data_IF_044982002644
#
_entry.id   IF_044982002644
#
_cell.length_a   1.000
_cell.length_b   1.000
_cell.length_c   1.000
_cell.angle_alpha   90.00
_cell.angle_beta   90.00
_cell.angle_gamma   90.00
#
_symmetry.space_group_name_H-M   'P 1'
#
loop_
_entity.id
_entity.type
_entity.pdbx_description
1 polymer ?
#
# COMPACT_ATOMS: atom_id res chain seq x y z
N UNK A 1 27.14 12.29 71.88
CA UNK A 1 27.25 10.61 70.99
C UNK A 1 26.93 10.63 70.10
N UNK A 2 26.83 11.05 68.48
CA UNK A 2 27.44 10.54 67.51
C UNK A 2 26.37 9.30 67.29
N UNK A 3 25.53 9.33 66.18
CA UNK A 3 24.66 8.01 65.97
C UNK A 3 24.93 8.63 63.77
N UNK A 4 25.95 7.49 63.10
CA UNK A 4 26.34 7.23 62.03
C UNK A 4 25.73 7.49 61.07
N UNK A 5 26.58 8.04 59.70
CA UNK A 5 25.95 8.26 58.32
C UNK A 5 26.30 7.18 58.05
N UNK A 6 25.37 6.24 57.52
CA UNK A 6 25.64 5.29 56.23
C UNK A 6 25.52 5.83 54.64
N UNK A 7 26.82 4.70 54.16
CA UNK A 7 27.11 5.39 52.95
C UNK A 7 26.52 4.53 52.10
N UNK A 8 25.53 5.04 51.14
CA UNK A 8 25.20 4.15 50.07
C UNK A 8 26.66 3.58 49.25
N UNK A 9 26.56 2.09 48.91
CA UNK A 9 26.81 1.23 47.92
C UNK A 9 26.45 1.13 46.74
N UNK A 10 27.14 1.04 46.20
CA UNK A 10 25.75 1.02 44.68
C UNK A 10 26.21 -0.63 44.10
N UNK A 11 25.52 -1.32 43.93
CA UNK A 11 25.19 -2.81 43.79
C UNK A 11 26.41 -3.53 42.75
N UNK A 12 27.73 -4.23 43.43
CA UNK A 12 28.43 -4.25 42.29
C UNK A 12 27.60 -5.69 41.30
N UNK A 13 28.29 -5.02 40.08
CA UNK A 13 27.88 -5.69 38.80
C UNK A 13 28.05 -7.19 38.69
N UNK A 14 27.33 -8.01 38.33
CA UNK A 14 28.14 -9.63 38.49
C UNK A 14 28.65 -9.98 37.02
N UNK A 15 29.76 -10.76 36.90
CA UNK A 15 30.86 -11.16 36.42
C UNK A 15 30.02 -11.22 34.98
N UNK A 16 29.40 -12.18 34.88
CA UNK A 16 28.39 -11.83 33.47
C UNK A 16 27.79 -10.72 32.93
N UNK A 17 27.14 -9.81 33.52
CA UNK A 17 27.03 -8.52 33.17
C UNK A 17 28.32 -8.04 32.28
N UNK A 18 29.13 -7.60 33.23
CA UNK A 18 30.79 -7.22 32.59
C UNK A 18 30.81 -7.69 31.59
N UNK A 19 31.22 -9.25 31.53
CA UNK A 19 31.21 -9.74 29.75
C UNK A 19 30.42 -9.15 28.74
N UNK A 20 28.88 -9.45 29.37
CA UNK A 20 28.36 -8.40 28.24
C UNK A 20 28.55 -7.17 27.77
N UNK A 21 28.74 -6.74 28.78
CA UNK A 21 29.19 -5.15 28.63
C UNK A 21 30.12 -4.76 27.57
N UNK A 22 31.68 -5.78 28.15
CA UNK A 22 32.83 -5.94 27.01
C UNK A 22 32.77 -6.48 25.89
N UNK A 23 31.42 -7.35 25.61
CA UNK A 23 31.44 -7.85 24.41
C UNK A 23 30.55 -6.88 23.19
N UNK A 24 29.75 -6.05 23.84
CA UNK A 24 29.12 -4.98 23.41
C UNK A 24 30.06 -4.05 22.91
N UNK A 25 31.17 -3.54 23.52
CA UNK A 25 31.98 -2.24 24.00
C UNK A 25 33.09 -3.11 22.09
N UNK A 26 33.26 -3.92 22.39
CA UNK A 26 34.08 -4.76 21.62
C UNK A 26 33.50 -4.58 19.98
N UNK A 27 32.38 -5.16 20.08
CA UNK A 27 31.41 -4.83 19.07
C UNK A 27 31.03 -3.31 18.25
N UNK A 28 30.83 -2.29 19.64
CA UNK A 28 31.08 -0.72 19.05
C UNK A 28 32.44 -0.34 18.43
N UNK A 29 33.25 -0.69 19.03
CA UNK A 29 34.43 -0.34 18.56
C UNK A 29 35.00 -1.02 17.26
N UNK A 30 34.55 -2.81 16.78
CA UNK A 30 34.95 -3.17 15.64
C UNK A 30 34.15 -2.27 14.42
N UNK A 31 32.73 -1.55 14.85
CA UNK A 31 32.00 -1.25 13.79
C UNK A 31 32.31 0.35 13.44
N UNK A 32 33.06 1.10 14.70
CA UNK A 32 33.97 2.38 14.23
C UNK A 32 35.07 2.60 13.90
N UNK A 33 35.93 1.31 14.22
CA UNK A 33 37.08 0.83 13.11
C UNK A 33 36.68 0.42 12.18
N UNK A 34 35.44 0.27 11.50
CA UNK A 34 35.19 -0.28 9.91
C UNK A 34 34.33 1.09 9.56
N UNK A 35 34.04 2.07 10.08
CA UNK A 35 33.16 3.28 9.75
C UNK A 35 34.61 4.19 9.32
N UNK A 36 35.31 4.19 9.97
CA UNK A 36 36.54 5.45 9.68
C UNK A 36 37.40 4.48 9.09
N UNK A 37 38.01 3.40 8.91
CA UNK A 37 38.43 2.89 7.19
C UNK A 37 37.43 2.92 6.14
N UNK A 38 36.16 3.38 6.16
CA UNK A 38 35.32 3.55 4.93
C UNK A 38 35.88 5.40 4.69
N UNK A 39 36.19 6.04 5.80
CA UNK A 39 36.10 7.53 5.62
C UNK A 39 37.78 8.03 5.08
N UNK A 40 38.62 7.26 5.56
CA UNK A 40 39.91 6.96 5.67
C UNK A 40 40.08 6.67 3.63
N UNK A 41 39.54 6.32 3.06
CA UNK A 41 39.95 5.65 1.37
C UNK A 41 39.49 7.04 0.84
N UNK A 42 39.12 8.08 0.85
CA UNK A 42 39.11 9.79 0.42
C UNK A 42 39.89 10.85 0.74
N UNK A 43 41.07 10.50 0.87
CA UNK A 43 41.85 11.34 1.37
C UNK A 43 43.53 10.70 0.80
N UNK A 44 43.58 10.57 -0.55
CA UNK A 44 44.95 10.55 -1.23
C UNK A 44 45.26 11.36 -2.61
N UNK A 45 46.14 12.41 -2.26
CA UNK A 45 46.32 13.65 -3.16
C UNK A 45 46.81 13.04 -4.75
N UNK A 46 45.76 14.11 -5.39
CA UNK A 46 46.59 14.55 -7.05
C UNK A 46 48.02 14.65 -7.57
N UNK A 47 48.53 13.79 -8.68
CA UNK A 47 49.37 14.12 -9.40
C UNK A 47 48.59 14.97 -10.66
N UNK A 48 49.12 16.30 -10.82
CA UNK A 48 48.45 17.24 -12.14
C UNK A 48 49.03 16.36 -13.64
N UNK A 49 47.85 16.20 -14.39
CA UNK A 49 48.87 16.74 -15.99
C UNK A 49 47.33 16.37 -16.99
N UNK A 50 47.26 17.69 -16.95
CA UNK A 50 46.53 17.87 -19.26
C UNK A 50 45.04 17.32 -18.79
N UNK A 51 44.55 18.48 -19.51
CA UNK A 51 43.53 19.15 -19.66
C UNK A 51 42.83 18.10 -21.29
N UNK A 52 41.95 17.04 -21.05
CA UNK A 52 40.89 16.72 -21.77
C UNK A 52 40.10 17.00 -21.32
N UNK A 53 38.57 17.83 -21.65
CA UNK A 53 36.93 18.15 -21.40
C UNK A 53 36.66 17.17 -21.81
N UNK A 54 36.35 16.16 -20.64
CA UNK A 54 35.63 15.47 -20.87
C UNK A 54 34.38 15.83 -19.93
N UNK A 55 33.16 16.45 -20.70
CA UNK A 55 31.74 16.50 -20.42
C UNK A 55 31.71 15.87 -18.98
N UNK A 56 30.87 16.33 -17.83
CA UNK A 56 30.24 15.90 -17.03
C UNK A 56 29.18 15.64 -17.38
N UNK A 57 28.68 14.39 -17.54
CA UNK A 57 27.40 13.73 -17.82
C UNK A 57 26.66 14.58 -16.68
N UNK A 58 26.16 15.80 -16.53
CA UNK A 58 24.78 16.01 -15.57
C UNK A 58 24.24 15.23 -15.31
N UNK A 59 23.68 14.80 -14.46
CA UNK A 59 22.78 13.50 -13.63
C UNK A 59 21.54 14.70 -14.28
N UNK A 60 20.86 13.45 -15.23
CA UNK A 60 19.92 13.47 -16.17
C UNK A 60 18.36 13.63 -14.65
N UNK A 61 17.84 15.66 -14.24
CA UNK A 61 17.31 15.40 -13.91
C UNK A 61 15.65 15.25 -14.54
N UNK A 62 15.11 13.83 -13.97
CA UNK A 62 14.24 13.25 -14.80
C UNK A 62 12.79 14.30 -15.24
N UNK A 63 12.79 14.71 -16.35
CA UNK A 63 11.99 15.69 -17.20
C UNK A 63 10.13 15.12 -16.22
N UNK A 64 10.04 16.34 -15.75
CA UNK A 64 8.73 16.58 -15.17
C UNK A 64 7.61 16.96 -16.03
N UNK A 65 6.20 17.02 -16.00
CA UNK A 65 5.51 16.82 -16.84
C UNK A 65 4.75 18.79 -16.37
N UNK A 66 4.88 19.78 -16.95
CA UNK A 66 5.14 21.31 -16.10
C UNK A 66 3.65 21.58 -16.73
N UNK A 67 2.90 21.06 -17.78
CA UNK A 67 1.84 21.44 -18.50
C UNK A 67 0.55 21.43 -17.36
N UNK A 68 -0.27 22.76 -17.07
CA UNK A 68 -1.40 22.65 -16.10
C UNK A 68 -2.11 21.31 -17.10
N UNK A 69 -3.04 20.69 -16.43
CA UNK A 69 -3.58 20.03 -17.30
C UNK A 69 -4.47 19.76 -16.28
N UNK A 70 -6.16 19.97 -16.34
CA UNK A 70 -7.44 20.12 -15.34
C UNK A 70 -7.38 18.34 -15.46
N UNK A 71 -7.85 17.95 -14.32
CA UNK A 71 -8.66 16.45 -13.99
C UNK A 71 -9.63 16.28 -14.68
N UNK A 72 -8.61 15.10 -15.85
CA UNK A 72 -9.84 14.67 -16.34
C UNK A 72 -9.90 14.75 -17.95
N UNK A 73 -8.96 15.79 -17.98
CA UNK A 73 -8.80 16.57 -19.64
C UNK A 73 -7.65 15.68 -20.07
N UNK A 74 -7.30 15.59 -21.72
CA UNK A 74 -6.31 14.53 -22.34
C UNK A 74 -5.05 15.20 -21.91
N UNK A 75 -4.08 14.37 -22.01
CA UNK A 75 -2.76 15.12 -22.29
C UNK A 75 -2.27 16.04 -22.93
N UNK A 76 -1.57 17.06 -23.16
CA UNK A 76 -0.87 17.92 -24.31
C UNK A 76 0.01 17.44 -24.66
N UNK A 77 0.58 16.54 -25.87
CA UNK A 77 1.68 16.40 -26.30
C UNK A 77 2.22 17.43 -27.92
N UNK A 78 1.50 18.42 -28.04
CA UNK A 78 1.83 19.26 -28.83
C UNK A 78 3.60 19.99 -28.33
N UNK A 79 3.54 19.80 -26.89
CA UNK A 79 5.05 20.49 -27.03
C UNK A 79 6.38 19.70 -26.70
N UNK A 80 7.36 20.11 -26.94
CA UNK A 80 8.83 19.06 -27.62
C UNK A 80 8.72 17.93 -26.23
N UNK A 81 9.33 16.63 -26.93
CA UNK A 81 9.81 15.60 -25.99
C UNK A 81 10.62 15.53 -25.25
N UNK A 82 10.59 15.09 -23.97
CA UNK A 82 11.80 15.22 -23.35
C UNK A 82 13.08 14.07 -23.84
N UNK A 83 14.41 14.50 -23.93
CA UNK A 83 15.34 13.47 -24.81
C UNK A 83 15.56 12.08 -24.11
N UNK A 84 14.74 11.89 -23.06
CA UNK A 84 15.18 10.74 -22.40
C UNK A 84 13.93 10.41 -22.15
N UNK A 85 13.10 8.86 -21.81
CA UNK A 85 12.31 8.43 -21.45
C UNK A 85 12.31 8.99 -19.60
N UNK A 86 11.21 9.73 -19.42
CA UNK A 86 10.71 9.46 -17.63
C UNK A 86 9.15 9.18 -17.80
N UNK A 87 8.89 8.19 -16.14
CA UNK A 87 7.80 8.21 -16.13
C UNK A 87 6.79 9.07 -15.83
N UNK A 88 7.63 9.81 -15.01
CA UNK A 88 7.07 10.40 -14.40
C UNK A 88 5.86 11.85 -15.33
N UNK A 89 7.07 12.32 -16.49
CA UNK A 89 6.36 13.06 -17.45
C UNK A 89 5.38 11.86 -18.27
N UNK A 90 5.54 10.91 -18.65
CA UNK A 90 5.03 9.96 -18.94
C UNK A 90 3.42 9.50 -18.76
N UNK A 91 3.46 9.38 -17.62
CA UNK A 91 2.36 9.01 -16.53
C UNK A 91 1.23 9.97 -16.44
N UNK A 92 2.02 11.54 -16.20
CA UNK A 92 1.17 12.42 -15.83
C UNK A 92 -0.39 12.64 -16.52
N UNK A 93 -1.35 13.00 -15.93
CA UNK A 93 -2.20 13.42 -16.71
C UNK A 93 -3.54 12.55 -16.86
N UNK A 94 -2.30 10.96 -17.82
CA UNK A 94 -3.45 10.00 -18.17
C UNK A 94 -4.14 9.33 -17.84
N UNK A 95 -3.99 8.95 -16.27
CA UNK A 95 -5.21 8.25 -15.38
C UNK A 95 -6.37 8.75 -14.88
N UNK A 96 -6.43 9.76 -14.40
CA UNK A 96 -7.24 10.77 -14.57
C UNK A 96 -8.38 11.00 -15.73
N UNK A 97 -7.90 11.25 -17.05
CA UNK A 97 -8.37 10.86 -18.43
C UNK A 97 -9.14 9.94 -18.61
N UNK A 98 -8.14 8.61 -18.61
CA UNK A 98 -8.68 7.23 -18.62
C UNK A 98 -10.20 7.04 -17.81
N UNK A 99 -9.97 7.30 -16.43
CA UNK A 99 -11.32 7.74 -15.68
C UNK A 99 -12.69 8.24 -16.05
N UNK A 100 -11.95 9.41 -16.87
CA UNK A 100 -12.88 9.94 -16.90
C UNK A 100 -14.20 9.83 -18.09
N UNK A 101 -13.11 9.32 -19.08
CA UNK A 101 -13.88 9.05 -20.44
C UNK A 101 -14.28 7.60 -20.26
N UNK A 102 -14.34 6.97 -18.76
CA UNK A 102 -14.88 5.68 -18.71
C UNK A 102 -14.50 4.30 -19.63
N UNK A 103 -13.16 4.65 -19.65
CA UNK A 103 -12.48 3.24 -20.54
C UNK A 103 -12.46 1.67 -20.04
N UNK A 104 -12.24 2.20 -18.26
CA UNK A 104 -12.31 0.84 -17.78
C UNK A 104 -13.58 -0.07 -17.77
N UNK A 105 -14.98 0.60 -18.04
CA UNK A 105 -16.11 0.24 -17.52
C UNK A 105 -16.57 -0.45 -18.73
N UNK A 106 -17.65 -1.41 -18.48
CA UNK A 106 -17.65 -2.82 -19.50
C UNK A 106 -19.09 -2.03 -20.68
N UNK A 107 -19.51 -0.87 -20.05
CA UNK A 107 -20.20 -0.09 -21.37
C UNK A 107 -19.59 0.64 -22.27
N UNK A 108 -18.24 1.17 -21.93
CA UNK A 108 -17.30 1.71 -23.18
C UNK A 108 -17.32 1.24 -24.54
N UNK A 109 -17.64 2.19 -25.29
CA UNK A 109 -17.95 1.79 -26.85
C UNK A 109 -19.22 0.85 -27.19
N UNK A 110 -20.07 0.69 -26.09
CA UNK A 110 -21.49 0.13 -25.94
C UNK A 110 -22.43 0.65 -26.37
N UNK A 111 -23.78 0.69 -27.35
CA UNK A 111 -24.87 1.10 -26.74
C UNK A 111 -25.64 0.81 -25.86
N UNK A 112 -25.79 -0.66 -25.72
CA UNK A 112 -26.70 -1.27 -24.33
C UNK A 112 -25.88 -2.68 -24.00
N UNK A 113 -25.01 -2.57 -22.40
CA UNK A 113 -24.81 -3.33 -21.86
C UNK A 113 -25.21 -4.85 -21.93
N UNK A 114 -26.86 -4.65 -22.19
CA UNK A 114 -27.59 -5.97 -22.06
C UNK A 114 -27.28 -6.98 -23.16
N UNK A 115 -26.73 -6.12 -24.34
CA UNK A 115 -27.02 -7.06 -25.54
C UNK A 115 -25.84 -7.68 -25.28
N UNK A 116 -25.95 -9.24 -25.97
CA UNK A 116 -24.82 -10.17 -26.23
C UNK A 116 -24.18 -9.45 -27.09
N UNK A 117 -22.49 -9.63 -26.61
CA UNK A 117 -21.43 -9.42 -27.39
C UNK A 117 -20.73 -10.20 -27.79
N UNK A 118 -21.00 -10.42 -28.93
CA UNK A 118 -20.31 -11.72 -30.08
C UNK A 118 -18.94 -12.31 -29.61
N UNK A 119 -18.27 -11.21 -28.94
CA UNK A 119 -16.96 -11.42 -28.82
C UNK A 119 -16.80 -12.22 -27.20
N UNK A 120 -17.91 -12.07 -26.29
CA UNK A 120 -18.41 -12.84 -25.07
C UNK A 120 -17.75 -11.39 -24.12
N UNK A 121 -17.67 -11.95 -22.63
CA UNK A 121 -17.50 -11.58 -21.78
C UNK A 121 -16.11 -11.69 -21.00
N UNK A 122 -15.82 -10.97 -20.23
CA UNK A 122 -14.58 -11.71 -19.06
C UNK A 122 -15.27 -10.76 -18.19
N UNK A 123 -15.23 -10.89 -16.67
CA UNK A 123 -15.53 -10.47 -15.76
C UNK A 123 -14.35 -11.84 -14.78
N UNK A 124 -13.66 -10.28 -14.03
CA UNK A 124 -12.73 -10.55 -12.83
C UNK A 124 -13.37 -9.21 -11.56
N UNK A 125 -13.39 -10.30 -9.99
CA UNK A 125 -12.93 -9.46 -8.97
C UNK A 125 -11.90 -9.26 -8.50
N UNK A 126 -11.19 -8.03 -8.29
CA UNK A 126 -9.59 -7.90 -7.48
C UNK A 126 -10.11 -8.75 -6.28
N UNK A 127 -9.19 -9.58 -6.19
CA UNK A 127 -8.83 -9.73 -4.49
C UNK A 127 -8.70 -9.01 -3.55
N UNK A 128 -9.99 -8.81 -3.05
CA UNK A 128 -9.58 -7.75 -2.19
C UNK A 128 -8.86 -7.22 -1.01
N UNK A 129 -8.08 -6.24 -1.16
CA UNK A 129 -7.47 -5.45 -0.41
C UNK A 129 -8.15 -5.42 1.33
N UNK A 130 -7.34 -5.85 1.98
CA UNK A 130 -7.48 -5.61 4.02
C UNK A 130 -7.25 -4.20 3.76
N UNK A 131 -8.29 -3.73 4.60
CA UNK A 131 -8.21 -2.13 5.17
C UNK A 131 -7.17 -2.10 6.43
N UNK A 132 -6.08 -2.63 6.33
CA UNK A 132 -4.88 -2.94 7.25
C UNK A 132 -3.76 -1.87 7.13
N UNK A 133 -4.45 -1.18 5.89
CA UNK A 133 -2.07 -0.32 5.71
C UNK A 133 -2.72 0.29 4.22
N UNK A 134 -1.25 0.27 4.18
CA UNK A 134 -0.76 0.72 2.65
C UNK A 134 -0.63 -1.00 1.76
N UNK A 135 -0.58 -0.88 0.25
CA UNK A 135 -0.16 -2.09 -0.64
C UNK A 135 1.33 -2.19 -0.64
N UNK A 136 1.56 -3.50 -0.63
CA UNK A 136 3.57 -3.63 -0.60
C UNK A 136 3.30 -4.11 -2.36
N UNK A 137 4.71 -4.92 -2.40
CA UNK A 137 5.34 -5.49 -3.39
C UNK A 137 4.46 -6.40 -4.39
N UNK A 138 4.08 -7.39 -3.33
CA UNK A 138 3.22 -8.48 -3.44
C UNK A 138 1.79 -7.90 -4.18
N UNK A 139 1.29 -7.33 -3.56
CA UNK A 139 0.24 -6.54 -4.32
C UNK A 139 0.05 -5.83 -5.64
N UNK A 140 1.39 -4.65 -5.71
CA UNK A 140 1.70 -4.63 -7.12
C UNK A 140 1.85 -5.77 -8.47
N UNK A 141 2.41 -7.07 -7.78
CA UNK A 141 3.12 -7.97 -8.37
C UNK A 141 1.23 -8.74 -9.20
N UNK A 142 0.35 -9.37 -8.07
CA UNK A 142 -1.13 -9.76 -8.20
C UNK A 142 -1.80 -8.21 -9.19
N UNK A 143 -1.59 -7.38 -9.01
CA UNK A 143 -2.61 -6.49 -9.63
C UNK A 143 -2.28 -6.17 -11.07
N UNK A 144 -0.69 -6.16 -11.74
CA UNK A 144 -0.58 -6.40 -12.56
C UNK A 144 -0.66 -7.35 -13.58
N UNK A 145 -0.79 -8.70 -13.02
CA UNK A 145 -0.49 -9.36 -13.60
C UNK A 145 -2.40 -9.63 -14.31
N UNK A 146 -3.34 -9.17 -13.15
CA UNK A 146 -4.91 -9.70 -13.38
C UNK A 146 -4.95 -8.03 -14.15
N UNK A 147 -4.40 -6.99 -13.95
CA UNK A 147 -4.73 -6.04 -14.93
C UNK A 147 -4.33 -6.23 -16.60
N UNK A 148 -3.14 -6.81 -16.68
CA UNK A 148 -2.46 -7.34 -18.05
C UNK A 148 -3.48 -8.03 -19.03
N UNK A 149 -4.28 -9.05 -17.89
CA UNK A 149 -5.19 -10.42 -18.36
C UNK A 149 -6.25 -8.96 -18.57
N UNK A 150 -6.60 -8.32 -17.99
CA UNK A 150 -8.07 -7.72 -18.10
C UNK A 150 -7.86 -6.53 -19.95
N UNK A 151 -6.83 -5.84 -19.65
CA UNK A 151 -6.14 -5.02 -20.63
C UNK A 151 -6.41 -6.31 -21.73
N UNK A 152 -5.82 -6.83 -22.18
CA UNK A 152 -5.65 -8.37 -23.01
C UNK A 152 -7.23 -8.49 -23.25
N UNK A 153 -8.09 -9.20 -22.83
CA UNK A 153 -9.41 -9.31 -23.06
C UNK A 153 -9.98 -7.87 -23.29
N UNK A 154 -9.86 -6.92 -22.93
CA UNK A 154 -10.52 -5.59 -23.60
C UNK A 154 -10.25 -5.22 -24.51
N UNK A 155 -9.17 -5.50 -25.28
CA UNK A 155 -8.50 -5.32 -26.26
C UNK A 155 -8.93 -6.56 -27.67
N UNK A 156 -9.15 -7.30 -27.07
CA UNK A 156 -9.96 -8.37 -28.14
C UNK A 156 -11.33 -8.14 -28.34
N UNK A 157 -12.05 -6.86 -27.50
CA UNK A 157 -13.41 -6.69 -27.99
C UNK A 157 -14.00 -7.37 -27.33
N UNK A 158 -13.74 -7.88 -26.05
CA UNK A 158 -14.74 -8.87 -25.03
C UNK A 158 -15.67 -7.87 -24.44
N UNK A 159 -16.43 -7.93 -23.60
CA UNK A 159 -17.37 -6.95 -22.67
C UNK A 159 -16.53 -7.07 -21.64
N UNK A 160 -15.60 -5.80 -20.72
CA UNK A 160 -14.70 -6.30 -19.93
C UNK A 160 -15.04 -5.51 -18.47
N UNK A 161 -15.22 -6.61 -17.41
CA UNK A 161 -15.33 -6.00 -16.27
C UNK A 161 -13.97 -6.33 -15.36
N UNK A 162 -13.55 -5.71 -14.48
CA UNK A 162 -12.46 -5.62 -13.41
C UNK A 162 -12.92 -5.23 -12.33
N UNK A 163 -13.69 -5.85 -11.43
CA UNK A 163 -14.44 -5.15 -10.08
C UNK A 163 -13.76 -4.99 -9.31
N UNK A 164 -13.14 -3.76 -8.59
CA UNK A 164 -12.62 -3.37 -7.65
C UNK A 164 -13.24 -3.34 -6.44
N UNK A 165 -12.55 -3.83 -4.95
CA UNK A 165 -13.23 -3.56 -3.97
C UNK A 165 -12.09 -3.61 -2.77
N UNK A 166 -12.49 -3.88 -1.50
CA UNK A 166 -11.84 -3.37 -0.28
C UNK A 166 -12.39 -4.52 0.78
N UNK A 167 -11.17 -5.63 1.67
CA UNK A 167 -11.97 -6.35 2.59
C UNK A 167 -11.93 -5.42 4.05
N UNK A 168 -12.85 -4.99 5.00
CA UNK A 168 -12.99 -4.86 5.91
C UNK A 168 -12.26 -6.13 7.19
N UNK A 169 -11.65 -6.92 6.81
CA UNK A 169 -10.63 -8.27 7.39
C UNK A 169 -11.02 -8.49 8.73
N UNK A 170 -12.49 -7.89 8.92
CA UNK A 170 -12.17 -8.57 10.62
C UNK A 170 -11.05 -8.17 11.65
N UNK A 171 -11.10 -9.03 12.20
CA UNK A 171 -9.55 -9.10 13.22
C UNK A 171 -8.49 -8.46 13.17
N UNK A 172 -8.53 -8.67 11.86
CA UNK A 172 -7.02 -7.70 11.47
C UNK A 172 -7.06 -6.32 11.06
N UNK A 173 -8.21 -5.50 11.07
CA UNK A 173 -8.21 -4.70 11.05
C UNK A 173 -8.40 -4.34 12.80
N UNK A 174 -9.51 -4.85 13.33
CA UNK A 174 -9.28 -4.33 15.02
C UNK A 174 -8.24 -4.66 15.75
N UNK A 175 -6.98 -5.52 15.07
CA UNK A 175 -5.91 -5.23 16.14
C UNK A 175 -5.26 -3.97 15.54
N UNK A 176 -5.52 -3.33 14.52
CA UNK A 176 -4.39 -2.52 14.05
C UNK A 176 -5.31 -1.39 14.60
N UNK A 177 -6.26 -1.04 14.42
CA UNK A 177 -7.42 0.21 15.55
C UNK A 177 -6.93 0.20 16.52
N UNK A 178 -6.70 -1.22 17.47
CA UNK A 178 -6.32 -1.37 18.99
C UNK A 178 -5.12 -1.23 19.43
N UNK A 179 -4.01 -1.13 18.45
CA UNK A 179 -2.93 -0.62 18.34
C UNK A 179 -2.88 0.77 18.14
N UNK A 180 -3.71 1.24 16.55
CA UNK A 180 -3.40 2.87 16.68
C UNK A 180 -3.82 3.36 18.38
N UNK A 181 -5.02 3.12 18.77
CA UNK A 181 -5.54 3.81 19.68
C UNK A 181 -4.77 3.50 21.14
N UNK A 182 -4.22 2.58 21.54
CA UNK A 182 -2.98 2.49 22.70
C UNK A 182 -2.05 3.71 22.17
N UNK A 183 -1.29 3.39 20.59
CA UNK A 183 -0.11 4.61 20.67
C UNK A 183 -0.62 6.06 20.79
N UNK A 184 -1.92 6.23 20.29
CA UNK A 184 -2.49 7.54 20.61
C UNK A 184 -3.06 8.13 21.98
N UNK A 185 -3.83 7.36 22.31
CA UNK A 185 -4.65 7.78 23.60
C UNK A 185 -4.52 6.61 24.62
N UNK A 186 -3.23 6.13 24.54
CA UNK A 186 -3.41 4.87 26.06
C UNK A 186 -4.32 4.59 26.75
N UNK A 187 -5.43 4.35 25.73
CA UNK A 187 -6.75 3.81 25.75
C UNK A 187 -6.77 2.12 24.94
N UNK A 188 -7.41 1.11 26.06
CA UNK A 188 -8.02 0.26 24.98
C UNK A 188 -9.36 0.00 24.58
N UNK A 189 -9.87 -1.11 23.79
CA UNK A 189 -10.87 -0.83 22.80
C UNK A 189 -12.33 -1.12 24.03
N UNK A 190 -12.04 -1.94 25.45
CA UNK A 190 -12.76 -1.66 26.44
C UNK A 190 -12.95 -0.22 27.46
N UNK A 191 -12.07 0.73 27.16
CA UNK A 191 -11.82 1.81 27.90
C UNK A 191 -12.88 2.94 27.40
N UNK A 192 -13.35 2.21 25.65
CA UNK A 192 -14.06 3.12 24.76
C UNK A 192 -15.79 2.44 24.77
N UNK A 193 -15.46 1.28 25.00
CA UNK A 193 -16.98 0.67 24.43
C UNK A 193 -16.89 0.54 22.82
N UNK A 194 -18.03 -0.77 22.87
CA UNK A 194 -17.85 -0.85 21.17
C UNK A 194 -18.74 0.17 20.57
N UNK A 195 -19.55 0.85 20.35
CA UNK A 195 -19.78 2.13 19.61
C UNK A 195 -18.66 2.97 19.49
N UNK A 196 -17.66 3.39 19.98
CA UNK A 196 -16.79 4.38 19.91
C UNK A 196 -15.88 3.77 18.84
N UNK A 197 -15.72 2.46 19.47
CA UNK A 197 -14.62 1.87 18.85
C UNK A 197 -14.84 1.39 17.32
N UNK A 198 -15.94 0.94 16.86
CA UNK A 198 -16.91 0.76 15.82
C UNK A 198 -16.54 2.10 15.06
N UNK A 199 -17.00 3.24 15.82
CA UNK A 199 -16.43 4.74 14.93
C UNK A 199 -15.03 4.79 14.33
N UNK A 200 -14.39 4.61 15.32
CA UNK A 200 -13.15 4.60 14.95
C UNK A 200 -12.48 3.35 13.93
N UNK A 201 -13.29 2.39 13.89
CA UNK A 201 -12.59 1.34 13.04
C UNK A 201 -13.12 1.90 11.25
N UNK A 202 -14.76 2.53 11.46
CA UNK A 202 -15.12 3.36 10.19
C UNK A 202 -14.26 4.40 9.56
N UNK A 203 -13.82 5.32 10.90
CA UNK A 203 -12.88 6.47 10.53
C UNK A 203 -11.50 5.95 9.65
N UNK A 204 -11.15 4.65 10.68
CA UNK A 204 -9.86 3.90 9.88
C UNK A 204 -9.73 3.68 8.34
N UNK A 205 -10.95 2.96 8.27
CA UNK A 205 -11.60 2.40 7.00
C UNK A 205 -11.60 3.29 5.76
N UNK A 206 -12.22 4.77 6.13
CA UNK A 206 -12.11 5.80 5.43
C UNK A 206 -10.65 6.22 5.15
N UNK A 207 -9.53 6.82 5.90
CA UNK A 207 -8.29 7.31 5.69
C UNK A 207 -7.56 6.09 5.14
N UNK A 208 -7.96 5.19 4.98
CA UNK A 208 -7.03 3.74 4.49
C UNK A 208 -7.57 3.20 2.94
N UNK A 209 -8.93 3.11 2.86
CA UNK A 209 -9.58 2.87 1.90
C UNK A 209 -9.03 3.54 0.64
N UNK A 210 -9.23 5.17 0.78
CA UNK A 210 -8.75 6.54 -0.07
C UNK A 210 -7.34 5.91 -0.10
N UNK A 211 -6.33 5.84 0.10
CA UNK A 211 -4.91 5.30 0.17
C UNK A 211 -4.83 3.97 -0.56
N UNK A 212 -5.46 3.02 0.07
CA UNK A 212 -5.63 1.60 -1.25
C UNK A 212 -5.51 2.46 -2.34
N UNK A 213 -7.03 2.73 -3.14
CA UNK A 213 -7.18 2.69 -4.37
C UNK A 213 -5.99 3.84 -4.97
N UNK A 214 -5.95 4.98 -4.12
CA UNK A 214 -4.85 6.14 -5.04
C UNK A 214 -3.50 5.22 -5.02
N UNK A 215 -2.97 3.87 -4.73
CA UNK A 215 -1.85 3.74 -4.96
C UNK A 215 -2.31 2.67 -5.95
N UNK A 216 -3.81 1.24 -6.20
CA UNK A 216 -3.99 1.22 -7.57
C UNK A 216 -4.33 2.33 -8.52
N UNK A 217 -4.39 2.91 -8.81
CA UNK A 217 -4.49 4.00 -9.62
C UNK A 217 -3.44 4.79 -10.35
N UNK A 218 -2.00 4.59 -8.80
CA UNK A 218 -0.67 4.96 -9.30
C UNK A 218 -0.39 3.84 -10.08
N UNK A 219 -0.74 2.68 -9.85
CA UNK A 219 -0.20 1.75 -10.54
C UNK A 219 -0.33 1.56 -12.38
N UNK A 220 -1.58 2.08 -12.17
CA UNK A 220 -2.53 2.23 -13.55
C UNK A 220 -3.37 1.49 -13.79
N UNK A 221 -4.12 0.17 -12.50
CA UNK A 221 -5.10 -0.65 -13.06
C UNK A 221 -6.18 -0.43 -13.08
N UNK A 222 -6.71 -0.66 -14.32
CA UNK A 222 -7.59 -0.89 -15.18
C UNK A 222 -9.08 -1.13 -14.43
N UNK A 223 -9.06 -0.32 -13.03
CA UNK A 223 -10.76 -1.29 -12.59
C UNK A 223 -11.50 -0.14 -13.15
N UNK A 224 -13.01 -0.59 -13.32
CA UNK A 224 -14.04 0.14 -12.68
C UNK A 224 -14.15 0.53 -11.44
N UNK A 225 -13.66 1.68 -11.16
CA UNK A 225 -14.05 3.04 -9.49
C UNK A 225 -15.97 3.02 -9.53
N UNK A 226 -16.20 3.34 -10.67
CA UNK A 226 -18.02 3.12 -10.03
C UNK A 226 -18.67 1.96 -9.28
N UNK A 227 -18.34 0.98 -9.04
CA UNK A 227 -18.92 -0.18 -8.72
C UNK A 227 -17.64 -0.95 -7.73
N UNK A 228 -17.09 0.41 -7.16
CA UNK A 228 -15.89 -0.04 -5.82
C UNK A 228 -17.07 -0.66 -4.53
N UNK A 229 -16.83 -1.94 -3.93
CA UNK A 229 -17.53 -2.21 -3.34
C UNK A 229 -16.52 -3.01 -1.90
N UNK A 230 -17.15 -2.55 -0.97
CA UNK A 230 -16.79 -2.96 0.80
C UNK A 230 -17.25 -4.49 1.44
N UNK A 231 -16.67 -5.51 1.71
CA UNK A 231 -17.22 -6.69 2.31
C UNK A 231 -18.63 -5.83 3.63
N UNK A 232 -18.17 -5.39 3.89
CA UNK A 232 -19.85 -4.67 4.70
C UNK A 232 -20.38 -3.79 4.57
N UNK A 233 -20.48 -3.34 3.09
CA UNK A 233 -21.86 -2.36 2.33
C UNK A 233 -22.98 -3.23 2.70
N UNK A 234 -24.13 -2.80 2.75
CA UNK A 234 -25.37 -3.43 3.15
C UNK A 234 -25.75 -4.27 1.91
N UNK A 235 -25.32 -4.06 0.98
CA UNK A 235 -25.53 -4.63 -0.34
C UNK A 235 -24.85 -6.16 -0.63
N UNK A 236 -23.34 -6.47 0.21
CA UNK A 236 -22.73 -7.63 0.51
C UNK A 236 -22.60 -8.26 1.74
N UNK A 237 -23.55 -7.32 2.85
CA UNK A 237 -23.88 -8.12 4.18
C UNK A 237 -25.50 -8.69 3.72
N UNK A 238 -26.10 -8.00 2.82
CA UNK A 238 -27.03 -9.46 2.56
C UNK A 238 -26.97 -10.40 2.06
N UNK A 239 -26.12 -10.45 1.36
CA UNK A 239 -25.46 -11.46 0.49
C UNK A 239 -24.49 -12.93 1.69
N UNK A 240 -24.15 -12.07 2.39
CA UNK A 240 -23.40 -12.93 3.63
C UNK A 240 -24.94 -13.87 4.24
N UNK A 241 -25.60 -13.21 4.78
CA UNK A 241 -27.03 -13.60 5.74
C UNK A 241 -27.70 -14.43 4.77
N UNK A 242 -27.87 -14.04 3.12
CA UNK A 242 -28.69 -14.91 2.43
C UNK A 242 -27.56 -15.90 2.56
N UNK A 243 -26.73 -16.22 2.10
CA UNK A 243 -25.83 -17.22 1.99
C UNK A 243 -25.79 -18.29 3.51
N UNK A 244 -25.40 -17.46 4.70
CA UNK A 244 -25.84 -18.50 5.84
C UNK A 244 -27.03 -19.30 6.34
N UNK A 245 -28.37 -18.43 6.04
CA UNK A 245 -29.26 -19.01 6.04
C UNK A 245 -30.00 -20.17 5.21
N UNK A 246 -29.37 -19.95 4.15
CA UNK A 246 -29.40 -21.19 3.04
C UNK A 246 -28.46 -22.30 3.38
N UNK A 247 -27.46 -22.41 3.63
CA UNK A 247 -26.49 -23.17 4.46
C UNK A 247 -26.92 -23.92 6.00
N UNK A 248 -27.76 -23.34 6.49
CA UNK A 248 -28.07 -23.42 7.67
C UNK A 248 -29.59 -24.39 7.94
N UNK A 249 -30.35 -23.88 6.72
CA UNK A 249 -31.23 -24.53 5.90
C UNK A 249 -31.14 -25.81 5.35
N UNK A 250 -30.45 -25.85 4.79
CA UNK A 250 -29.85 -27.29 4.31
C UNK A 250 -28.70 -28.16 5.36
N UNK A 251 -28.82 -27.59 6.22
CA UNK A 251 -28.12 -28.15 7.39
C UNK A 251 -26.70 -28.41 7.71
N UNK A 252 -26.08 -27.48 6.12
CA UNK A 252 -24.61 -27.84 6.32
C UNK A 252 -23.54 -26.70 7.71
N UNK A 253 -24.63 -25.79 8.28
CA UNK A 253 -24.37 -24.95 9.47
C UNK A 253 -25.30 -25.42 10.33
N UNK A 254 -24.29 -25.45 11.41
CA UNK A 254 -24.80 -25.90 12.46
C UNK A 254 -23.96 -25.55 13.74
N UNK A 255 -24.90 -25.24 14.65
CA UNK A 255 -24.36 -25.13 16.26
C UNK A 255 -23.80 -26.21 16.95
N UNK A 256 -22.68 -26.61 17.72
CA UNK A 256 -21.88 -27.77 18.14
C UNK A 256 -21.11 -27.64 19.44
N UNK A 257 -20.90 -27.99 20.31
CA UNK A 257 -19.80 -27.93 21.55
C UNK A 257 -18.57 -28.63 20.86
N UNK A 258 -18.04 -27.79 19.71
CA UNK A 258 -16.93 -28.64 19.86
C UNK A 258 -15.60 -27.80 20.13
N UNK A 259 -14.24 -28.41 20.60
CA UNK A 259 -12.83 -27.65 20.58
C UNK A 259 -12.45 -27.58 19.59
N UNK A 260 -11.72 -25.68 19.57
CA UNK A 260 -11.73 -24.90 18.46
C UNK A 260 -10.15 -24.13 18.39
#
# INVERSE_FOLDING_TARGET
>A
MMQSTEKDELPQKTPKQLEKEAKKLAKLEKFKQKQDSQQKGQAKEKPEKKEKRKEVKKEAIAAVYEVETPPGTKKDISGPMPDAYSPQYVEAAWYSWWEQEGFFKPEYGRNNILEPNPKGTFVMVIPPPNVTGSLHLGHALTNAVEDCITRWHRMKGRTTLWNPGCDHAGIATQVVVEKKLWREEKKTRHDIGREKFIEKVWAWRMEKGDRIYQQLRRLGSSLDWSRTAFTMDPKLSRAVVEAFVRLHEEGDIYRSNRLV
#
